data_IF_638569139907
#
_entry.id   IF_638569139907
#
_cell.length_a   1.000
_cell.length_b   1.000
_cell.length_c   1.000
_cell.angle_alpha   90.00
_cell.angle_beta   90.00
_cell.angle_gamma   90.00
#
_symmetry.space_group_name_H-M   'P 1'
#
loop_
_entity.id
_entity.type
_entity.pdbx_description
1 polymer ?
#
# COMPACT_ATOMS: atom_id res chain seq x y z
N UNK A 1 63.51 8.77 -45.18
CA UNK A 1 62.75 7.03 -45.34
C UNK A 1 62.61 6.99 -43.56
N UNK A 2 61.00 6.57 -43.68
CA UNK A 2 59.74 6.27 -42.79
C UNK A 2 60.86 5.56 -41.13
N UNK A 3 60.00 6.22 -40.12
CA UNK A 3 59.82 5.36 -38.97
C UNK A 3 58.64 5.92 -37.72
N UNK A 4 57.74 6.00 -38.18
CA UNK A 4 56.32 6.53 -37.21
C UNK A 4 55.88 5.33 -36.65
N UNK A 5 56.77 4.99 -35.48
CA UNK A 5 56.02 4.11 -34.31
C UNK A 5 54.92 4.30 -33.32
N UNK A 6 54.04 3.80 -33.66
CA UNK A 6 52.59 3.80 -32.55
C UNK A 6 52.34 3.50 -31.49
N UNK A 7 52.25 4.81 -30.39
CA UNK A 7 51.86 4.24 -29.44
C UNK A 7 51.39 5.61 -28.56
N UNK A 8 50.29 5.88 -28.63
CA UNK A 8 49.12 6.72 -27.39
C UNK A 8 48.11 7.06 -28.22
N UNK A 9 46.61 6.81 -28.14
CA UNK A 9 45.92 6.87 -28.46
C UNK A 9 44.80 6.34 -27.49
N UNK A 10 44.99 5.28 -26.41
CA UNK A 10 44.23 4.85 -25.74
C UNK A 10 44.01 5.34 -24.43
N UNK A 11 45.09 6.33 -23.91
CA UNK A 11 44.80 6.19 -22.62
C UNK A 11 44.23 8.07 -21.99
N UNK A 12 43.53 8.09 -22.67
CA UNK A 12 42.95 9.68 -22.48
C UNK A 12 41.34 9.62 -22.85
N UNK A 13 40.63 8.64 -23.19
CA UNK A 13 39.92 8.51 -23.70
C UNK A 13 38.91 8.03 -22.32
N UNK A 14 39.33 7.29 -21.32
CA UNK A 14 38.86 6.77 -19.88
C UNK A 14 39.09 7.89 -18.98
N UNK A 15 39.18 9.25 -19.35
CA UNK A 15 39.20 10.25 -18.29
C UNK A 15 38.04 11.09 -18.31
N UNK A 16 36.95 11.08 -19.41
CA UNK A 16 35.89 11.94 -19.74
C UNK A 16 35.01 11.65 -19.05
N UNK A 17 34.51 10.10 -18.53
CA UNK A 17 33.16 9.84 -18.09
C UNK A 17 32.34 9.46 -16.84
N UNK A 18 33.55 10.06 -15.95
CA UNK A 18 33.37 10.28 -14.07
C UNK A 18 32.35 11.44 -13.99
N UNK A 19 32.25 12.33 -14.48
CA UNK A 19 31.60 13.18 -14.27
C UNK A 19 30.00 13.17 -14.17
N UNK A 20 29.18 12.45 -13.71
CA UNK A 20 27.70 12.29 -13.48
C UNK A 20 27.51 13.62 -12.16
N UNK A 21 26.76 14.25 -12.61
CA UNK A 21 26.36 15.23 -12.15
C UNK A 21 25.57 14.83 -11.23
N UNK A 22 25.96 15.26 -10.20
CA UNK A 22 24.77 14.89 -8.92
C UNK A 22 24.02 15.84 -9.02
N UNK A 23 22.62 15.40 -9.44
CA UNK A 23 21.98 16.78 -9.09
C UNK A 23 21.07 16.44 -7.34
N UNK A 24 21.73 17.59 -6.71
CA UNK A 24 21.15 17.71 -5.53
C UNK A 24 19.34 18.25 -5.57
N UNK A 25 18.46 17.38 -4.94
CA UNK A 25 17.02 17.65 -5.08
C UNK A 25 16.83 18.67 -4.16
N UNK A 26 16.54 19.76 -4.05
CA UNK A 26 16.25 21.06 -3.22
C UNK A 26 14.98 20.30 -2.24
N UNK A 27 15.58 19.90 -0.91
CA UNK A 27 14.33 20.00 -0.87
C UNK A 27 13.11 20.62 -0.37
N UNK A 28 11.89 20.59 -0.50
CA UNK A 28 10.97 21.60 -0.34
C UNK A 28 10.37 22.07 0.92
N UNK A 29 10.40 23.28 0.97
CA UNK A 29 9.91 23.61 2.69
C UNK A 29 8.64 22.78 2.59
N UNK A 30 8.73 22.24 3.96
CA UNK A 30 7.54 21.33 4.84
C UNK A 30 6.41 22.29 4.78
N UNK A 31 5.55 21.52 4.24
CA UNK A 31 4.02 22.03 3.98
C UNK A 31 3.47 22.50 5.19
N UNK A 32 2.81 23.62 5.64
CA UNK A 32 2.15 23.98 6.86
C UNK A 32 1.56 22.78 7.55
N UNK A 33 0.75 21.89 7.27
CA UNK A 33 0.46 20.85 7.28
C UNK A 33 1.07 19.48 7.94
N UNK A 34 2.35 19.97 7.37
CA UNK A 34 3.65 18.94 7.91
C UNK A 34 3.97 19.33 9.27
N UNK A 35 3.82 20.71 9.59
CA UNK A 35 4.43 21.32 10.98
C UNK A 35 2.97 21.28 12.14
N UNK A 36 1.74 21.07 11.80
CA UNK A 36 1.40 20.97 12.63
C UNK A 36 0.00 19.92 12.05
N UNK A 37 0.25 18.33 12.15
CA UNK A 37 -0.29 17.61 11.60
C UNK A 37 -2.20 17.27 12.63
N UNK A 38 -2.91 17.97 11.50
CA UNK A 38 -4.45 17.42 12.19
C UNK A 38 -4.34 16.08 12.82
N UNK A 39 -5.20 15.71 13.96
CA UNK A 39 -5.78 14.49 14.29
C UNK A 39 -6.23 13.51 13.04
N UNK A 40 -7.21 14.75 12.15
CA UNK A 40 -8.19 14.10 11.68
C UNK A 40 -7.80 14.19 10.22
N UNK A 41 -7.94 13.09 9.51
CA UNK A 41 -7.64 12.53 7.99
C UNK A 41 -8.75 12.35 7.19
N UNK A 42 -8.34 12.14 5.91
CA UNK A 42 -9.66 11.43 4.96
C UNK A 42 -8.50 10.72 4.09
N UNK A 43 -8.92 9.49 4.03
CA UNK A 43 -8.05 8.40 3.11
C UNK A 43 -9.31 8.00 1.78
N UNK A 44 -8.82 7.72 0.55
CA UNK A 44 -8.97 7.11 -0.38
C UNK A 44 -7.79 6.04 -0.52
N UNK A 45 -8.14 5.10 -0.72
CA UNK A 45 -7.40 3.50 -1.14
C UNK A 45 -7.84 3.09 -1.51
N UNK A 46 -7.04 2.52 -3.30
CA UNK A 46 -7.86 1.25 -4.01
C UNK A 46 -6.14 0.19 -3.65
N UNK A 47 -6.94 -1.06 -3.77
CA UNK A 47 -6.16 -2.43 -3.64
C UNK A 47 -6.87 -3.80 -4.69
N UNK A 48 -6.30 -4.09 -5.61
CA UNK A 48 -6.41 -5.60 -5.90
C UNK A 48 -6.72 -6.62 -4.95
N UNK A 49 -7.87 -7.15 -4.34
CA UNK A 49 -7.60 -8.53 -3.79
C UNK A 49 -7.44 -10.14 -5.41
N UNK A 50 -6.75 -10.55 -5.00
CA UNK A 50 -6.79 -11.54 -5.83
C UNK A 50 -7.02 -12.57 -4.74
N UNK A 51 -8.04 -13.10 -4.66
CA UNK A 51 -8.59 -13.99 -3.52
C UNK A 51 -8.66 -15.26 -5.04
N UNK A 52 -7.70 -16.49 -5.23
CA UNK A 52 -7.68 -17.04 -5.94
C UNK A 52 -6.95 -17.00 -7.70
N UNK A 53 -7.08 -17.90 -8.38
CA UNK A 53 -6.62 -18.06 -10.04
C UNK A 53 -7.41 -17.27 -10.54
N UNK A 54 -8.20 -17.29 -10.16
CA UNK A 54 -9.44 -16.79 -11.09
C UNK A 54 -10.10 -15.25 -10.66
N UNK A 55 -9.77 -14.57 -10.16
CA UNK A 55 -10.19 -13.20 -9.96
C UNK A 55 -9.41 -12.14 -10.17
N UNK A 56 -8.42 -12.41 -11.38
CA UNK A 56 -7.94 -11.26 -12.25
C UNK A 56 -8.17 -9.80 -12.04
N UNK A 57 -9.54 -10.03 -12.21
CA UNK A 57 -10.04 -8.41 -12.14
C UNK A 57 -10.26 -7.92 -10.88
N UNK A 58 -10.62 -8.21 -9.77
CA UNK A 58 -11.43 -7.93 -8.56
C UNK A 58 -10.09 -6.56 -7.91
N UNK A 59 -11.26 -5.88 -7.63
CA UNK A 59 -10.62 -4.33 -7.19
C UNK A 59 -11.48 -3.85 -5.90
N UNK A 60 -10.88 -3.15 -4.70
CA UNK A 60 -11.42 -3.02 -3.81
C UNK A 60 -11.11 -1.36 -3.82
N UNK A 61 -11.70 0.00 -3.42
CA UNK A 61 -11.70 1.10 -2.99
C UNK A 61 -12.21 1.26 -1.67
N UNK A 62 -11.54 1.85 -0.65
CA UNK A 62 -11.98 2.07 0.53
C UNK A 62 -11.55 3.66 0.71
N UNK A 63 -12.78 4.54 1.23
CA UNK A 63 -12.85 6.01 1.35
C UNK A 63 -13.22 5.93 2.60
N UNK A 64 -12.69 7.01 3.32
CA UNK A 64 -13.36 7.37 4.91
C UNK A 64 -12.66 8.29 5.60
N UNK A 65 -13.15 8.44 6.85
CA UNK A 65 -12.17 9.57 7.43
C UNK A 65 -11.67 8.70 8.83
N UNK A 66 -10.57 9.45 9.33
CA UNK A 66 -10.07 8.85 10.17
C UNK A 66 -9.22 9.51 11.22
N UNK A 67 -9.15 9.44 12.60
CA UNK A 67 -9.01 10.31 13.69
C UNK A 67 -7.50 9.55 14.15
N UNK A 68 -6.61 10.24 14.58
CA UNK A 68 -5.36 9.50 15.23
C UNK A 68 -5.43 10.11 16.95
N UNK A 69 -6.01 9.14 17.82
CA UNK A 69 -6.48 8.98 19.25
C UNK A 69 -5.24 9.15 19.75
N UNK A 70 -3.99 8.44 19.09
CA UNK A 70 -2.72 8.73 19.90
C UNK A 70 -1.57 8.91 18.42
N UNK A 71 -0.44 9.32 18.58
CA UNK A 71 0.81 9.15 17.93
C UNK A 71 0.90 7.46 16.76
N UNK A 72 0.36 6.52 18.19
CA UNK A 72 0.85 4.98 16.92
C UNK A 72 -0.73 4.43 17.17
N UNK A 73 -1.82 5.06 17.14
CA UNK A 73 -2.68 4.08 16.89
C UNK A 73 -4.01 5.21 16.23
N UNK A 74 -4.54 5.31 15.04
CA UNK A 74 -5.64 5.71 14.32
C UNK A 74 -7.09 4.84 14.41
N UNK A 75 -8.21 5.63 14.54
CA UNK A 75 -9.61 4.80 14.56
C UNK A 75 -10.68 5.03 13.13
N UNK A 76 -10.85 4.78 12.28
CA UNK A 76 -11.30 5.20 11.05
C UNK A 76 -12.61 4.07 10.38
N UNK A 77 -13.33 5.46 10.30
CA UNK A 77 -14.84 4.27 9.16
C UNK A 77 -14.95 5.23 8.00
N UNK A 78 -15.80 4.40 7.51
CA UNK A 78 -15.93 4.65 6.05
C UNK A 78 -16.56 3.53 5.51
N UNK A 79 -16.30 3.58 3.95
CA UNK A 79 -16.96 2.99 3.01
C UNK A 79 -16.17 2.01 2.29
N UNK A 80 -16.79 0.65 2.21
CA UNK A 80 -15.80 -0.42 0.85
C UNK A 80 -16.81 -0.30 -0.30
N UNK A 81 -15.87 -0.34 -1.82
CA UNK A 81 -16.58 -0.84 -3.13
C UNK A 81 -15.69 -1.44 -3.55
N UNK A 82 -16.54 -2.78 -4.13
CA UNK A 82 -15.57 -3.83 -4.41
C UNK A 82 -16.61 -3.81 -5.95
N UNK A 83 -16.06 -4.92 -6.87
CA UNK A 83 -16.38 -5.28 -7.99
C UNK A 83 -16.20 -6.74 -8.04
N UNK A 84 -16.56 -7.38 -7.08
CA UNK A 84 -16.41 -8.63 -7.20
C UNK A 84 -17.97 -9.58 -7.60
N UNK A 85 -18.13 -10.52 -8.37
CA UNK A 85 -19.24 -11.23 -8.77
C UNK A 85 -19.89 -12.00 -7.68
N UNK A 86 -19.05 -12.44 -6.52
CA UNK A 86 -19.39 -13.86 -5.99
C UNK A 86 -19.76 -12.98 -3.90
N UNK A 87 -18.96 -12.02 -3.99
CA UNK A 87 -19.43 -10.74 -3.00
C UNK A 87 -19.22 -9.46 -2.98
N UNK A 88 -20.49 -8.96 -2.69
CA UNK A 88 -20.63 -7.47 -2.78
C UNK A 88 -20.67 -6.74 -1.65
N UNK A 89 -19.01 -6.32 -1.88
CA UNK A 89 -18.67 -5.88 -0.62
C UNK A 89 -18.93 -4.13 -0.96
N UNK A 90 -20.20 -3.55 -0.95
CA UNK A 90 -21.30 -2.20 -0.92
C UNK A 90 -21.32 -1.95 0.43
N UNK A 91 -20.50 -1.56 1.53
CA UNK A 91 -20.79 -1.38 2.84
C UNK A 91 -20.01 -0.72 3.41
N UNK A 92 -20.42 -0.33 4.78
CA UNK A 92 -19.59 0.27 5.77
C UNK A 92 -18.35 -0.58 6.55
N UNK A 93 -17.41 0.18 6.46
CA UNK A 93 -15.95 -0.18 6.89
C UNK A 93 -16.23 0.85 8.42
N UNK A 94 -15.35 0.31 9.69
CA UNK A 94 -14.99 0.86 10.67
C UNK A 94 -13.43 0.06 10.99
N UNK A 95 -12.49 0.55 11.51
CA UNK A 95 -11.28 -0.28 12.19
C UNK A 95 -10.17 0.88 12.92
N UNK A 96 -9.28 -0.17 13.01
CA UNK A 96 -7.90 0.84 13.89
C UNK A 96 -6.33 0.44 13.16
N UNK A 97 -6.10 1.30 12.81
CA UNK A 97 -4.68 1.03 12.76
C UNK A 97 -3.61 1.27 13.82
N UNK A 98 -2.86 0.47 14.37
CA UNK A 98 -2.08 0.65 15.15
C UNK A 98 -0.61 0.44 14.58
N UNK A 99 0.74 1.06 14.92
CA UNK A 99 1.97 1.90 14.71
C UNK A 99 2.53 0.85 15.81
N UNK A 100 3.01 -0.25 15.77
CA UNK A 100 3.83 -0.95 16.30
C UNK A 100 5.38 -0.74 16.47
N UNK A 101 5.46 -0.12 15.31
CA UNK A 101 6.83 0.82 15.11
C UNK A 101 6.99 1.73 13.63
N UNK A 102 7.93 2.29 13.80
CA UNK A 102 7.98 3.36 12.39
C UNK A 102 8.32 2.16 11.03
N UNK A 103 8.65 0.54 11.17
CA UNK A 103 8.71 -0.48 9.96
C UNK A 103 7.42 -1.48 10.21
N UNK A 104 6.56 -1.82 11.06
CA UNK A 104 5.70 -2.42 11.80
C UNK A 104 4.05 -1.81 12.17
N UNK A 105 3.39 -2.06 11.56
CA UNK A 105 1.99 -1.38 11.45
C UNK A 105 0.62 -2.97 11.10
N UNK A 106 -0.15 -2.66 12.01
CA UNK A 106 -1.25 -3.75 12.27
C UNK A 106 -2.54 -2.67 11.76
N UNK A 107 -3.36 -3.36 11.13
CA UNK A 107 -4.59 -2.82 10.85
C UNK A 107 -5.22 -3.89 11.41
N UNK A 108 -6.91 -3.64 11.45
CA UNK A 108 -8.21 -4.46 11.69
C UNK A 108 -8.99 -3.37 11.43
N UNK A 109 -9.92 -4.26 10.62
CA UNK A 109 -10.74 -3.59 9.81
C UNK A 109 -12.00 -4.38 10.31
N UNK A 110 -13.45 -4.10 10.58
CA UNK A 110 -14.70 -4.54 10.60
C UNK A 110 -15.70 -4.08 9.25
N UNK A 111 -16.18 -4.54 8.11
CA UNK A 111 -16.69 -4.47 7.54
C UNK A 111 -18.34 -4.62 7.19
N UNK A 112 -19.13 -4.58 6.94
CA UNK A 112 -20.23 -5.12 6.09
C UNK A 112 -20.44 -5.54 5.13
N UNK A 113 -20.79 -6.16 4.63
CA UNK A 113 -21.11 -7.06 2.85
C UNK A 113 -22.48 -7.31 2.96
N UNK A 114 -22.67 -7.73 1.47
CA UNK A 114 -24.12 -8.25 1.19
C UNK A 114 -23.78 -9.92 0.75
N UNK A 115 -24.45 -10.95 1.01
CA UNK A 115 -24.46 -11.54 0.56
C UNK A 115 -25.88 -12.38 -0.66
N UNK A 116 -25.96 -13.34 -1.72
CA UNK A 116 -27.10 -13.87 -1.83
C UNK A 116 -27.14 -15.30 -1.34
N UNK A 117 -28.23 -15.78 -0.78
CA UNK A 117 -28.38 -17.17 0.04
C UNK A 117 -29.86 -17.30 -0.16
N UNK A 118 -30.20 -18.36 -0.89
CA UNK A 118 -31.70 -19.08 -1.83
C UNK A 118 -32.46 -17.94 -2.43
N UNK A 119 -31.93 -17.12 -3.21
CA UNK A 119 -32.27 -15.63 -4.07
C UNK A 119 -32.79 -14.57 -2.81
N UNK A 120 -32.52 -14.63 -1.51
CA UNK A 120 -32.39 -13.51 -0.65
C UNK A 120 -30.82 -12.64 -0.38
N UNK A 121 -31.25 -11.39 -0.44
CA UNK A 121 -29.55 -10.72 -0.28
C UNK A 121 -29.82 -10.28 1.22
N UNK A 122 -28.71 -11.04 1.57
CA UNK A 122 -28.57 -11.02 3.70
C UNK A 122 -27.50 -10.25 3.40
N UNK A 123 -27.22 -9.16 4.75
CA UNK A 123 -26.54 -8.54 5.60
C UNK A 123 -25.71 -9.46 6.41
N UNK A 124 -24.37 -9.25 6.12
CA UNK A 124 -22.97 -9.96 6.91
C UNK A 124 -21.91 -9.24 7.49
N UNK A 125 -21.46 -9.58 8.63
CA UNK A 125 -19.91 -8.89 8.69
C UNK A 125 -18.76 -9.96 8.76
N UNK A 126 -18.10 -8.86 8.11
CA UNK A 126 -16.35 -9.38 8.15
C UNK A 126 -15.04 -8.54 8.48
N UNK A 127 -14.29 -9.56 9.09
CA UNK A 127 -13.44 -9.03 10.04
C UNK A 127 -11.90 -9.09 9.07
N UNK A 128 -10.93 -8.29 9.08
CA UNK A 128 -9.93 -8.40 8.36
C UNK A 128 -8.56 -7.81 9.58
N UNK A 129 -7.91 -8.41 9.35
CA UNK A 129 -6.86 -8.28 9.96
C UNK A 129 -5.48 -8.20 9.44
N UNK A 130 -4.90 -7.20 9.18
CA UNK A 130 -3.40 -6.91 7.77
C UNK A 130 -2.34 -6.76 8.96
N UNK A 131 -1.03 -6.89 8.41
CA UNK A 131 0.31 -6.39 8.50
C UNK A 131 0.39 -6.19 7.62
N UNK A 132 1.70 -4.94 8.13
CA UNK A 132 2.56 -5.03 7.34
C UNK A 132 3.95 -4.28 7.79
N UNK A 133 5.00 -4.72 7.12
CA UNK A 133 6.25 -5.01 7.58
C UNK A 133 7.26 -4.16 6.48
N UNK A 134 8.00 -3.15 6.82
CA UNK A 134 8.83 -2.40 5.88
C UNK A 134 10.27 -2.80 6.07
N UNK A 135 10.74 -3.87 4.98
CA UNK A 135 11.95 -5.27 5.18
C UNK A 135 13.27 -4.00 4.72
N UNK A 136 12.71 -2.93 3.88
CA UNK A 136 13.81 -2.10 3.59
C UNK A 136 12.86 -0.65 2.89
N UNK A 137 13.85 0.56 2.50
CA UNK A 137 13.16 1.45 2.04
C UNK A 137 12.40 1.55 0.75
N UNK A 138 12.24 0.58 -0.06
CA UNK A 138 11.67 -0.02 -1.27
C UNK A 138 11.08 -1.07 -0.94
N UNK A 139 10.81 -1.74 -0.16
CA UNK A 139 10.28 -3.26 0.18
C UNK A 139 9.57 -3.37 1.44
N UNK A 140 8.53 -3.62 1.01
CA UNK A 140 7.36 -3.91 2.33
C UNK A 140 6.88 -5.30 1.64
N UNK A 141 6.56 -6.08 3.56
CA UNK A 141 5.56 -7.24 3.09
C UNK A 141 4.63 -7.03 3.64
N UNK A 142 3.17 -7.40 3.06
CA UNK A 142 1.87 -7.17 3.69
C UNK A 142 1.63 -8.78 4.04
N UNK A 143 0.99 -9.16 4.78
CA UNK A 143 0.12 -10.27 5.49
C UNK A 143 -1.07 -9.67 5.71
N UNK A 144 -2.71 -9.95 5.07
CA UNK A 144 -3.78 -9.72 5.28
C UNK A 144 -4.80 -11.40 5.53
N UNK A 145 -5.15 -11.35 6.61
CA UNK A 145 -6.17 -12.59 7.26
C UNK A 145 -7.46 -11.89 7.31
N UNK A 146 -8.60 -12.65 6.43
CA UNK A 146 -10.23 -12.24 5.89
C UNK A 146 -10.67 -13.30 6.50
N UNK A 147 -11.55 -13.11 7.34
CA UNK A 147 -12.50 -13.80 7.86
C UNK A 147 -13.84 -13.14 7.68
N UNK A 148 -15.01 -13.74 6.33
CA UNK A 148 -15.88 -13.81 6.58
C UNK A 148 -16.65 -15.24 6.63
N UNK A 149 -17.89 -15.14 6.95
CA UNK A 149 -19.38 -16.43 7.54
C UNK A 149 -18.70 -17.03 5.95
N UNK A 150 -18.64 -16.85 4.74
CA UNK A 150 -18.78 -17.77 3.78
C UNK A 150 -17.44 -18.07 3.25
N UNK A 151 -16.52 -17.56 3.25
CA UNK A 151 -14.73 -17.59 3.10
C UNK A 151 -13.76 -17.18 4.08
N UNK A 152 -12.98 -18.12 4.02
CA UNK A 152 -11.62 -17.92 5.10
C UNK A 152 -10.08 -17.62 4.06
N UNK A 153 -9.62 -16.13 4.20
CA UNK A 153 -8.50 -16.22 3.11
C UNK A 153 -7.52 -15.66 3.73
N UNK A 154 -6.46 -16.03 3.80
CA UNK A 154 -4.54 -15.83 3.67
C UNK A 154 -4.14 -14.88 2.54
N UNK A 155 -3.75 -14.09 2.83
CA UNK A 155 -3.00 -13.48 1.52
C UNK A 155 -1.44 -13.00 2.20
N UNK A 156 -0.51 -13.38 1.11
CA UNK A 156 0.98 -12.75 1.68
C UNK A 156 1.50 -12.47 0.58
N UNK A 157 2.05 -10.73 0.56
CA UNK A 157 2.47 -10.02 -0.64
C UNK A 157 3.72 -9.22 -0.39
N UNK A 158 4.54 -9.03 -1.55
CA UNK A 158 5.58 -8.09 -1.80
C UNK A 158 5.02 -6.61 -1.95
N UNK A 159 5.03 -5.70 -1.39
CA UNK A 159 4.68 -4.12 -1.95
C UNK A 159 6.55 -3.84 -2.88
N UNK A 160 6.94 -2.99 -3.68
CA UNK A 160 8.16 -2.22 -4.19
C UNK A 160 7.22 -0.95 -4.13
N UNK A 161 8.52 -0.36 -3.59
CA UNK A 161 8.40 1.40 -3.03
C UNK A 161 9.46 1.52 -4.25
N UNK A 162 9.30 2.76 -5.68
CA UNK A 162 10.20 3.26 -6.10
C UNK A 162 9.90 4.77 -6.08
#
# INVERSE_FOLDING_TARGET
MRAVSLYAPALLVCSGLLFSASALSVELPALPSQHNQSPHSFFLSSGSKSNGADSFDVWNVDSGYSYAVFDSLDVYIGARLNNSDISNDRGFLSGVNYQVSDRISVKSTLRGYQYEENNETQGAMAAEVSSRMRLTENLDVHATFDFEKVQQGVEVGLGFRF
#
